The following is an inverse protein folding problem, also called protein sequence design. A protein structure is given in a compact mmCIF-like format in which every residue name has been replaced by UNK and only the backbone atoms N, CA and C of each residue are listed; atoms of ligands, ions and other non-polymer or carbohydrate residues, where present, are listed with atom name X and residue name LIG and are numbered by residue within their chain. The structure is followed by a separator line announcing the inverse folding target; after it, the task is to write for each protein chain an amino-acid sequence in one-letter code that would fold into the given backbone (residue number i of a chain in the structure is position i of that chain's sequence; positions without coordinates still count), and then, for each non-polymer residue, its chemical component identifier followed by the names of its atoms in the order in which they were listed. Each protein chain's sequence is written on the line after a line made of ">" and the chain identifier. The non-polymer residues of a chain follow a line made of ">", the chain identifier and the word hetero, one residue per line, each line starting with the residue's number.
data_IF_970073247663
#
_entry.id   IF_970073247663
#
_cell.length_a   1.000
_cell.length_b   1.000
_cell.length_c   1.000
_cell.angle_alpha   90.00
_cell.angle_beta   90.00
_cell.angle_gamma   90.00
#
_symmetry.space_group_name_H-M   'P 1'
#
loop_
_entity.id
_entity.type
_entity.pdbx_description
1 polymer ?
#
# COMPACT_ATOMS: atom_id res chain seq x y z
N UNK A 1 -5.07 2.67 -32.36
CA UNK A 1 -6.04 2.12 -32.60
C UNK A 1 -7.14 2.01 -31.19
N UNK A 2 -8.25 2.36 -31.03
CA UNK A 2 -9.22 1.87 -29.34
C UNK A 2 -10.00 0.53 -29.42
N UNK A 3 -9.09 -0.15 -29.47
CA UNK A 3 -10.04 -1.40 -29.20
C UNK A 3 -10.02 -1.61 -27.50
N UNK A 4 -11.13 -1.58 -27.26
CA UNK A 4 -12.46 -1.97 -26.55
C UNK A 4 -11.72 -2.25 -25.26
N UNK A 5 -11.43 -0.79 -24.35
CA UNK A 5 -11.39 -0.85 -22.72
C UNK A 5 -12.64 -1.43 -21.45
N UNK A 6 -13.49 -1.86 -22.10
CA UNK A 6 -14.85 -2.61 -21.34
C UNK A 6 -14.65 -4.03 -21.37
N UNK A 7 -14.82 -4.89 -22.54
CA UNK A 7 -14.30 -5.85 -22.59
C UNK A 7 -12.88 -6.73 -21.09
N UNK A 8 -12.31 -5.70 -21.84
CA UNK A 8 -10.73 -5.98 -20.76
C UNK A 8 -11.21 -5.78 -19.18
N UNK A 9 -12.09 -4.82 -18.86
CA UNK A 9 -12.48 -4.58 -17.47
C UNK A 9 -13.35 -6.28 -17.06
N UNK A 10 -14.28 -5.74 -17.52
CA UNK A 10 -15.21 -7.21 -17.28
C UNK A 10 -14.77 -8.67 -17.05
N UNK A 11 -13.96 -9.08 -17.96
CA UNK A 11 -12.96 -9.84 -17.68
C UNK A 11 -11.83 -10.15 -16.47
N UNK A 12 -11.53 -8.84 -16.13
CA UNK A 12 -10.94 -8.59 -15.05
C UNK A 12 -11.80 -8.70 -14.07
N UNK A 13 -12.88 -8.09 -13.80
CA UNK A 13 -13.62 -8.31 -12.94
C UNK A 13 -14.48 -9.24 -12.15
N UNK A 14 -14.58 -10.53 -13.54
CA UNK A 14 -14.93 -11.63 -13.38
C UNK A 14 -14.13 -12.23 -12.47
N UNK A 15 -12.08 -12.46 -12.80
CA UNK A 15 -11.37 -12.78 -12.34
C UNK A 15 -10.98 -12.64 -10.82
N UNK A 16 -11.21 -11.10 -10.94
CA UNK A 16 -11.02 -10.97 -9.45
C UNK A 16 -12.36 -11.73 -8.47
N UNK A 17 -13.25 -11.78 -9.30
CA UNK A 17 -14.24 -12.62 -8.16
C UNK A 17 -14.32 -13.51 -8.16
N UNK A 18 -13.52 -14.54 -9.23
CA UNK A 18 -13.95 -15.63 -8.81
C UNK A 18 -12.81 -16.19 -7.89
N UNK A 19 -11.40 -15.39 -8.31
CA UNK A 19 -10.19 -15.69 -6.89
C UNK A 19 -10.68 -15.10 -5.67
N UNK A 20 -11.65 -14.03 -5.72
CA UNK A 20 -12.39 -14.07 -4.25
C UNK A 20 -13.00 -14.90 -3.24
N UNK A 21 -13.35 -15.55 -4.69
CA UNK A 21 -14.48 -16.80 -3.88
C UNK A 21 -13.69 -17.74 -3.52
N UNK A 22 -12.63 -17.70 -4.42
CA UNK A 22 -11.77 -19.16 -4.24
C UNK A 22 -10.86 -18.98 -2.57
N UNK A 23 -11.05 -17.62 -2.70
CA UNK A 23 -9.65 -17.17 -1.31
C UNK A 23 -10.88 -17.20 -0.13
N UNK A 24 -12.02 -16.98 -0.27
CA UNK A 24 -13.03 -17.21 1.06
C UNK A 24 -13.21 -18.24 1.36
N UNK A 25 -13.15 -19.34 -0.10
CA UNK A 25 -13.33 -21.01 0.45
C UNK A 25 -12.29 -21.21 0.97
N UNK A 26 -11.14 -21.08 0.66
CA UNK A 26 -10.01 -21.43 1.71
C UNK A 26 -10.00 -21.00 2.81
N UNK A 27 -10.19 -19.87 3.24
CA UNK A 27 -10.86 -19.44 4.81
C UNK A 27 -11.75 -20.32 5.41
N UNK A 28 -12.69 -20.43 4.85
CA UNK A 28 -14.31 -20.89 5.70
C UNK A 28 -13.40 -22.39 5.74
N UNK A 29 -12.86 -23.18 4.64
CA UNK A 29 -12.29 -24.13 5.69
C UNK A 29 -11.10 -24.55 6.20
N UNK A 30 -10.18 -23.57 6.60
CA UNK A 30 -9.26 -23.39 7.39
C UNK A 30 -10.15 -23.34 8.48
N UNK A 31 -11.22 -22.11 8.80
CA UNK A 31 -11.87 -21.61 9.81
C UNK A 31 -13.02 -22.71 10.37
N UNK A 32 -13.19 -23.44 9.31
CA UNK A 32 -14.59 -25.34 9.71
C UNK A 32 -13.89 -25.75 10.20
N UNK A 33 -11.91 -25.95 10.22
CA UNK A 33 -11.37 -26.49 10.55
C UNK A 33 -10.68 -26.88 11.82
N UNK A 34 -10.58 -25.61 12.14
CA UNK A 34 -10.27 -25.01 13.65
C UNK A 34 -11.54 -25.20 14.24
N UNK A 35 -13.15 -25.09 13.83
CA UNK A 35 -14.18 -25.46 15.01
C UNK A 35 -14.73 -26.87 14.65
N UNK A 36 -13.91 -27.90 14.07
CA UNK A 36 -14.09 -29.12 14.31
C UNK A 36 -13.41 -30.18 15.61
N UNK A 37 -12.40 -29.44 15.87
CA UNK A 37 -12.38 -29.72 17.40
C UNK A 37 -13.55 -30.01 18.58
N UNK A 38 -14.17 -30.97 18.70
CA UNK A 38 -15.27 -31.68 19.47
C UNK A 38 -16.90 -30.95 18.87
N UNK A 39 -17.26 -30.20 18.09
CA UNK A 39 -18.42 -29.53 17.40
C UNK A 39 -18.77 -30.15 16.69
N UNK A 40 -20.23 -30.14 16.49
CA UNK A 40 -21.54 -30.60 15.62
C UNK A 40 -21.33 -29.94 14.12
N UNK A 41 -20.91 -30.54 13.16
CA UNK A 41 -21.47 -29.78 12.02
C UNK A 41 -22.01 -30.61 11.10
N UNK A 42 -23.33 -29.47 10.10
CA UNK A 42 -24.24 -30.22 9.59
C UNK A 42 -25.27 -30.82 10.23
N UNK A 43 -25.09 -30.69 11.70
CA UNK A 43 -25.82 -32.24 12.36
C UNK A 43 -25.33 -33.21 12.70
N UNK A 44 -24.06 -33.29 12.20
CA UNK A 44 -23.30 -34.72 12.18
C UNK A 44 -22.65 -34.31 13.23
N UNK A 45 -21.76 -35.44 13.80
CA UNK A 45 -20.18 -35.42 14.77
C UNK A 45 -19.18 -36.13 13.83
N UNK A 46 -18.07 -35.51 13.83
CA UNK A 46 -17.08 -35.77 13.07
C UNK A 46 -15.62 -35.79 13.89
N UNK A 47 -14.99 -37.12 13.90
CA UNK A 47 -14.28 -37.55 14.62
C UNK A 47 -12.40 -37.89 14.19
N UNK A 48 -11.62 -37.42 14.31
CA UNK A 48 -10.52 -38.20 13.96
C UNK A 48 -9.49 -39.25 14.46
N UNK A 49 -9.65 -40.17 14.16
CA UNK A 49 -8.60 -41.12 14.36
C UNK A 49 -7.57 -41.28 14.79
N UNK A 50 -7.13 -41.21 16.41
CA UNK A 50 -5.76 -40.91 16.80
C UNK A 50 -5.08 -41.88 17.08
N UNK A 51 -5.30 -43.21 16.96
CA UNK A 51 -4.49 -44.52 16.73
C UNK A 51 -4.17 -44.95 15.55
N UNK A 52 -3.39 -46.22 15.67
CA UNK A 52 -3.24 -47.62 14.51
C UNK A 52 -4.02 -48.36 14.98
N UNK A 53 -4.49 -48.74 15.74
CA UNK A 53 -4.95 -49.77 16.69
C UNK A 53 -6.42 -50.62 15.52
N UNK A 54 -6.60 -49.64 14.15
CA UNK A 54 -7.86 -50.28 13.88
C UNK A 54 -7.47 -50.18 12.07
N UNK A 55 -6.32 -50.47 12.16
CA UNK A 55 -5.69 -49.93 10.37
C UNK A 55 -5.97 -51.62 10.25
N UNK A 56 -5.95 -52.84 10.32
CA UNK A 56 -6.93 -53.83 9.29
C UNK A 56 -7.96 -53.70 8.68
N UNK A 57 -8.40 -53.23 9.34
CA UNK A 57 -10.09 -52.50 8.99
C UNK A 57 -10.76 -51.52 8.20
N UNK A 58 -9.35 -51.12 8.11
CA UNK A 58 -9.14 -49.82 6.70
C UNK A 58 -9.04 -48.11 7.45
N UNK A 59 -9.03 -47.74 8.79
CA UNK A 59 -8.90 -47.12 9.56
C UNK A 59 -7.50 -46.84 9.70
N UNK A 60 -6.81 -45.80 9.36
CA UNK A 60 -6.02 -45.24 9.31
C UNK A 60 -5.99 -43.98 10.46
N UNK A 61 -4.49 -43.62 11.26
CA UNK A 61 -4.26 -42.76 12.29
C UNK A 61 -4.47 -41.66 10.99
N UNK A 62 -5.34 -40.55 11.89
CA UNK A 62 -5.96 -39.30 11.16
C UNK A 62 -6.91 -39.45 9.88
N UNK A 63 -7.32 -40.27 9.96
CA UNK A 63 -8.50 -40.90 9.06
C UNK A 63 -9.52 -39.83 9.80
N UNK A 64 -10.12 -39.23 8.98
CA UNK A 64 -11.75 -38.90 9.11
C UNK A 64 -13.24 -39.44 9.20
N UNK A 65 -13.46 -39.58 10.29
CA UNK A 65 -14.55 -40.51 10.22
C UNK A 65 -15.98 -39.33 11.00
N UNK A 66 -17.06 -39.78 10.22
CA UNK A 66 -18.09 -39.35 10.81
C UNK A 66 -19.63 -40.13 11.39
N UNK A 67 -19.86 -39.90 12.86
CA UNK A 67 -20.51 -40.58 13.41
C UNK A 67 -21.68 -40.74 12.67
N UNK A 68 -22.23 -41.78 12.34
CA UNK A 68 -23.85 -42.07 11.77
C UNK A 68 -24.69 -42.86 12.74
N UNK A 69 -25.38 -42.55 13.44
CA UNK A 69 -26.82 -42.89 14.12
C UNK A 69 -26.99 -43.99 13.88
N UNK A 70 -27.04 -45.83 13.87
CA UNK A 70 -27.41 -46.46 13.67
C UNK A 70 -28.38 -47.23 14.37
N UNK A 71 -29.35 -47.83 14.54
CA UNK A 71 -30.17 -48.38 15.32
C UNK A 71 -30.08 -49.66 15.01
N UNK A 72 -29.25 -50.67 14.07
CA UNK A 72 -29.10 -52.12 14.55
C UNK A 72 -27.26 -52.25 14.09
N UNK A 73 -26.95 -52.43 15.06
CA UNK A 73 -24.86 -53.00 14.93
C UNK A 73 -25.09 -53.83 15.03
N UNK A 74 -23.86 -55.32 13.94
CA UNK A 74 -24.19 -55.93 13.68
C UNK A 74 -22.25 -56.59 14.07
N UNK A 75 -22.14 -57.58 13.91
CA UNK A 75 -20.56 -58.37 14.02
C UNK A 75 -20.10 -57.57 12.92
N UNK A 76 -18.68 -57.28 12.90
CA UNK A 76 -18.08 -56.54 12.32
C UNK A 76 -17.86 -54.79 11.74
N UNK A 77 -19.42 -54.61 12.28
CA UNK A 77 -19.25 -52.94 12.04
C UNK A 77 -18.40 -52.67 13.20
N UNK A 78 -17.70 -50.91 12.73
CA UNK A 78 -16.89 -50.18 13.54
C UNK A 78 -17.51 -49.18 13.98
N UNK A 79 -17.62 -49.07 15.87
CA UNK A 79 -18.44 -48.06 16.51
C UNK A 79 -17.36 -47.08 17.23
N UNK A 80 -18.12 -45.79 17.34
CA UNK A 80 -17.63 -45.29 18.24
C UNK A 80 -18.37 -44.69 19.73
N UNK A 81 -17.85 -45.03 20.56
CA UNK A 81 -18.33 -45.24 22.08
C UNK A 81 -17.69 -44.52 23.61
N UNK A 82 -18.33 -44.44 24.32
CA UNK A 82 -17.22 -43.87 25.31
C UNK A 82 -16.63 -44.86 26.21
N UNK A 83 -15.26 -44.98 26.37
CA UNK A 83 -14.58 -46.06 27.22
C UNK A 83 -14.73 -45.22 28.76
N UNK A 84 -15.26 -45.89 29.83
CA UNK A 84 -14.99 -45.68 31.17
C UNK A 84 -15.90 -46.79 31.76
N UNK A 85 -15.12 -47.80 32.10
CA UNK A 85 -15.10 -49.04 32.62
C UNK A 85 -15.46 -48.79 33.97
N UNK A 86 -15.53 -48.06 35.11
CA UNK A 86 -15.86 -47.18 36.21
C UNK A 86 -17.02 -46.81 36.03
N UNK A 87 -17.41 -45.96 35.14
CA UNK A 87 -18.66 -45.70 35.18
C UNK A 87 -20.22 -46.37 34.65
N UNK A 88 -19.71 -47.78 34.15
CA UNK A 88 -20.61 -48.65 32.96
C UNK A 88 -21.73 -49.11 34.50
N UNK A 89 -21.32 -49.18 35.92
CA UNK A 89 -22.84 -49.63 36.37
C UNK A 89 -22.86 -48.43 36.91
N UNK A 90 -22.75 -47.28 37.03
CA UNK A 90 -23.14 -45.81 37.46
C UNK A 90 -24.56 -45.64 36.74
N UNK A 91 -25.12 -45.08 37.70
CA UNK A 91 -27.06 -44.56 37.34
C UNK A 91 -26.47 -43.29 35.90
N UNK A 92 -25.80 -42.09 36.48
CA UNK A 92 -25.43 -41.24 36.07
C UNK A 92 -24.08 -41.31 34.96
N UNK A 93 -24.26 -40.78 33.80
CA UNK A 93 -22.87 -41.04 33.39
C UNK A 93 -22.45 -39.71 33.46
N UNK A 94 -20.77 -39.73 33.49
CA UNK A 94 -20.28 -38.56 33.37
C UNK A 94 -19.46 -38.56 32.60
N UNK A 95 -19.86 -37.60 30.93
CA UNK A 95 -19.45 -37.47 29.83
C UNK A 95 -17.60 -36.96 29.56
N UNK A 96 -17.70 -36.31 30.70
CA UNK A 96 -16.14 -35.38 30.92
C UNK A 96 -15.10 -36.40 31.22
N UNK A 97 -15.77 -37.33 31.77
CA UNK A 97 -14.21 -38.44 32.34
C UNK A 97 -14.37 -39.62 31.62
N UNK A 98 -14.79 -39.76 30.73
CA UNK A 98 -15.43 -40.80 29.96
C UNK A 98 -13.82 -40.45 28.37
N UNK A 99 -13.39 -41.51 28.14
CA UNK A 99 -12.22 -41.67 26.53
C UNK A 99 -13.42 -42.15 25.74
N UNK A 100 -12.91 -41.97 24.43
CA UNK A 100 -13.58 -41.64 23.41
C UNK A 100 -12.91 -42.74 22.50
N UNK A 101 -13.77 -44.12 22.02
CA UNK A 101 -13.00 -45.24 21.60
C UNK A 101 -13.62 -45.17 20.29
N UNK A 102 -12.80 -46.16 19.50
CA UNK A 102 -13.37 -46.35 18.13
C UNK A 102 -12.98 -48.03 17.65
N UNK A 103 -13.46 -48.49 18.00
CA UNK A 103 -13.24 -50.50 17.53
C UNK A 103 -14.49 -51.16 17.06
N UNK A 104 -14.01 -52.38 16.41
CA UNK A 104 -14.69 -53.45 15.35
C UNK A 104 -15.44 -54.02 16.36
N UNK A 105 -16.75 -54.61 16.92
CA UNK A 105 -17.59 -55.36 17.21
C UNK A 105 -17.79 -56.64 16.98
N UNK A 106 -16.85 -57.55 18.06
CA UNK A 106 -16.10 -59.17 17.53
C UNK A 106 -18.00 -59.87 18.11
N UNK A 107 -18.48 -59.38 19.00
CA UNK A 107 -19.68 -60.20 19.61
C UNK A 107 -20.99 -59.00 20.06
N UNK A 108 -22.15 -59.76 19.89
CA UNK A 108 -23.63 -58.73 19.95
C UNK A 108 -23.96 -59.77 21.60
N UNK A 109 -24.81 -59.08 21.58
CA UNK A 109 -25.14 -59.73 23.27
C UNK A 109 -26.47 -59.17 23.29
N UNK A 110 -27.97 -59.92 23.41
CA UNK A 110 -29.16 -59.39 23.26
C UNK A 110 -29.69 -60.28 24.91
N UNK A 111 -29.67 -59.03 25.71
CA UNK A 111 -30.71 -59.53 26.94
C UNK A 111 -32.04 -58.36 27.31
N UNK A 112 -33.10 -59.22 27.29
CA UNK A 112 -34.04 -58.35 27.38
C UNK A 112 -34.63 -57.49 26.40
N UNK A 113 -33.86 -57.14 25.31
CA UNK A 113 -34.09 -55.93 24.38
C UNK A 113 -32.97 -55.06 24.65
N UNK A 114 -31.71 -55.75 25.68
CA UNK A 114 -30.99 -54.63 25.70
C UNK A 114 -29.92 -54.88 25.07
N UNK A 115 -29.32 -54.18 24.05
CA UNK A 115 -27.91 -54.85 23.21
C UNK A 115 -27.15 -54.22 24.14
N UNK A 116 -25.77 -55.07 24.29
CA UNK A 116 -24.06 -55.26 24.85
C UNK A 116 -23.32 -55.66 23.29
N UNK A 117 -22.01 -55.35 23.27
CA UNK A 117 -21.01 -55.10 22.29
C UNK A 117 -19.87 -55.53 22.96
N UNK A 118 -19.08 -56.46 22.73
CA UNK A 118 -18.00 -56.96 22.90
C UNK A 118 -16.75 -56.28 21.27
N UNK A 119 -15.99 -55.51 22.20
CA UNK A 119 -15.33 -54.53 21.12
C UNK A 119 -13.97 -54.69 21.18
N UNK A 120 -13.27 -55.09 19.78
CA UNK A 120 -11.68 -54.94 19.90
C UNK A 120 -11.25 -53.89 18.75
N UNK A 121 -9.76 -53.54 18.84
CA UNK A 121 -8.69 -52.86 18.09
C UNK A 121 -8.69 -53.90 16.89
N UNK A 122 -9.31 -53.83 15.30
CA UNK A 122 -9.48 -54.60 14.61
C UNK A 122 -7.50 -55.45 14.24
N UNK A 123 -6.38 -54.25 14.67
CA UNK A 123 -5.26 -54.96 14.52
C UNK A 123 -4.28 -55.30 15.83
N UNK A 124 -5.78 -55.21 16.87
CA UNK A 124 -4.85 -55.74 18.44
C UNK A 124 -5.07 -57.52 18.24
N UNK A 125 -4.18 -58.29 19.52
CA UNK A 125 -4.50 -59.88 19.01
C UNK A 125 -5.28 -59.89 20.02
N UNK A 126 -5.84 -59.47 21.23
CA UNK A 126 -7.13 -59.18 22.60
C UNK A 126 -8.32 -58.77 22.15
N UNK A 127 -9.29 -59.07 22.65
CA UNK A 127 -10.48 -58.23 22.83
C UNK A 127 -10.32 -57.20 23.96
N UNK A 128 -11.47 -56.50 24.25
CA UNK A 128 -11.10 -55.05 25.26
C UNK A 128 -11.65 -55.92 26.51
N UNK A 129 -12.56 -57.34 26.58
CA UNK A 129 -12.77 -58.08 27.72
C UNK A 129 -13.82 -57.66 28.48
N UNK A 130 -14.62 -56.09 27.90
CA UNK A 130 -15.80 -55.94 28.76
C UNK A 130 -16.97 -55.87 27.74
N UNK A 131 -18.04 -55.96 27.72
CA UNK A 131 -19.34 -55.81 27.12
C UNK A 131 -19.66 -54.29 27.54
N UNK A 132 -19.66 -53.81 26.31
CA UNK A 132 -20.29 -52.03 26.71
C UNK A 132 -21.82 -52.16 26.09
N UNK A 133 -22.74 -51.37 27.04
CA UNK A 133 -24.16 -51.13 26.59
C UNK A 133 -24.60 -50.08 25.41
N UNK A 134 -25.43 -50.40 25.16
CA UNK A 134 -25.68 -49.84 23.72
C UNK A 134 -25.80 -47.52 24.12
N UNK A 135 -26.29 -47.55 25.51
CA UNK A 135 -26.30 -46.11 26.07
C UNK A 135 -24.69 -45.27 25.78
N UNK A 136 -23.90 -46.03 25.79
CA UNK A 136 -22.56 -45.76 25.87
C UNK A 136 -21.98 -45.71 23.92
N UNK A 137 -22.87 -46.47 23.42
CA UNK A 137 -22.49 -46.18 21.71
C UNK A 137 -23.06 -44.92 21.31
N UNK A 138 -22.09 -44.21 20.80
CA UNK A 138 -22.69 -42.89 19.89
C UNK A 138 -23.18 -43.37 18.15
N UNK A 139 -22.71 -44.54 17.85
CA UNK A 139 -23.06 -44.62 16.46
C UNK A 139 -21.86 -45.10 16.22
N UNK A 140 -22.27 -45.78 14.29
CA UNK A 140 -20.84 -46.20 13.38
C UNK A 140 -20.17 -45.03 13.26
N UNK A 141 -18.72 -45.81 12.83
CA UNK A 141 -18.16 -44.96 12.41
C UNK A 141 -17.98 -45.38 10.53
N UNK A 142 -17.94 -44.39 10.17
CA UNK A 142 -18.01 -44.19 8.47
C UNK A 142 -16.91 -43.46 8.08
N UNK A 143 -16.24 -43.63 7.36
CA UNK A 143 -14.73 -42.92 6.52
C UNK A 143 -15.68 -41.81 5.44
N UNK A 144 -15.02 -41.17 5.18
CA UNK A 144 -15.07 -40.26 4.28
C UNK A 144 -14.34 -40.77 3.10
N UNK A 145 -15.30 -40.30 1.88
CA UNK A 145 -14.25 -40.54 0.31
C UNK A 145 -13.38 -39.72 0.12
N UNK A 146 -12.26 -41.64 0.23
CA UNK A 146 -10.85 -41.63 -0.29
C UNK A 146 -10.23 -39.85 -0.87
N UNK A 147 -10.89 -39.05 -1.75
CA UNK A 147 -10.61 -38.12 -2.06
C UNK A 147 -10.27 -36.80 -1.25
N UNK A 148 -11.43 -36.85 -0.34
CA UNK A 148 -11.52 -36.04 0.71
C UNK A 148 -11.21 -36.23 1.88
N UNK A 149 -10.52 -37.42 2.14
CA UNK A 149 -9.36 -37.53 3.72
C UNK A 149 -8.26 -37.38 3.05
N UNK A 150 -7.85 -37.54 1.73
CA UNK A 150 -6.34 -36.82 1.46
C UNK A 150 -6.55 -35.58 2.12
N UNK A 151 -7.49 -34.52 1.11
CA UNK A 151 -7.78 -33.36 1.06
C UNK A 151 -7.55 -32.48 2.62
N UNK A 152 -7.98 -33.44 3.52
CA UNK A 152 -8.39 -32.79 5.07
C UNK A 152 -6.96 -33.23 5.66
N UNK A 153 -6.84 -34.52 5.32
CA UNK A 153 -5.44 -35.09 6.05
C UNK A 153 -4.16 -34.36 5.60
N UNK A 154 -4.20 -33.36 4.85
CA UNK A 154 -3.38 -32.34 3.78
C UNK A 154 -3.59 -30.97 4.99
N UNK A 155 -4.52 -30.60 4.66
CA UNK A 155 -4.87 -29.45 5.57
C UNK A 155 -5.13 -29.26 7.14
N UNK A 156 -5.07 -30.64 7.66
CA UNK A 156 -4.71 -30.94 8.88
C UNK A 156 -3.09 -30.76 9.62
N UNK A 157 -2.24 -30.39 8.42
CA UNK A 157 -0.79 -30.84 8.75
C UNK A 157 -0.52 -29.46 8.48
N UNK A 158 0.27 -28.77 9.82
CA UNK A 158 0.90 -27.30 10.04
C UNK A 158 1.45 -26.95 8.73
N UNK A 159 2.28 -27.85 7.92
CA UNK A 159 2.02 -27.28 6.58
C UNK A 159 1.25 -26.93 5.66
N UNK A 160 0.25 -27.77 5.46
CA UNK A 160 -0.81 -27.51 4.58
C UNK A 160 -1.88 -26.43 5.02
N UNK A 161 -1.98 -26.29 6.33
CA UNK A 161 -2.36 -25.27 6.76
C UNK A 161 -1.97 -24.03 6.59
N UNK A 162 -0.64 -23.79 6.59
CA UNK A 162 0.55 -22.64 6.24
C UNK A 162 0.18 -22.57 4.58
N UNK A 163 0.00 -23.50 3.77
CA UNK A 163 0.00 -23.35 2.40
C UNK A 163 -1.12 -22.58 1.92
N UNK A 164 -2.32 -23.52 2.50
CA UNK A 164 -3.89 -23.16 2.17
C UNK A 164 -4.06 -21.28 2.23
N UNK A 165 -3.18 -21.12 3.60
CA UNK A 165 -3.36 -19.60 3.65
C UNK A 165 -2.22 -18.54 2.75
N UNK A 166 -0.74 -19.00 3.00
CA UNK A 166 0.04 -17.92 2.00
C UNK A 166 0.06 -18.45 1.14
N UNK A 167 -0.30 -19.69 -0.17
CA UNK A 167 -0.37 -19.46 -1.30
C UNK A 167 -1.36 -18.72 -2.22
N UNK A 168 -2.62 -18.52 -1.66
CA UNK A 168 -3.70 -17.48 -2.09
C UNK A 168 -3.44 -16.32 -2.00
N UNK A 169 -2.64 -16.07 -0.69
CA UNK A 169 -1.73 -14.42 -0.71
C UNK A 169 -0.80 -14.06 -1.33
N UNK A 170 -0.13 -15.11 -1.57
CA UNK A 170 1.03 -14.62 -2.47
C UNK A 170 0.66 -14.37 -4.10
N UNK A 171 -0.29 -15.47 -4.54
CA UNK A 171 -0.76 -15.25 -5.99
C UNK A 171 -1.48 -14.15 -6.08
N UNK A 172 -2.59 -13.56 -5.23
CA UNK A 172 -2.74 -12.27 -4.73
C UNK A 172 -1.81 -10.87 -5.17
N UNK A 173 -1.14 -10.90 -4.15
CA UNK A 173 0.24 -10.14 -4.18
C UNK A 173 1.31 -9.87 -5.45
N UNK A 174 1.36 -11.55 -6.07
CA UNK A 174 1.90 -11.14 -7.12
C UNK A 174 0.76 -10.60 -8.81
N UNK A 175 -0.10 -11.17 -8.71
CA UNK A 175 -1.29 -10.36 -9.46
C UNK A 175 -1.16 -9.04 -9.09
N UNK A 176 -1.59 -8.68 -8.30
CA UNK A 176 -1.55 -6.87 -8.13
C UNK A 176 -0.18 -6.40 -8.44
N UNK A 177 1.03 -6.71 -8.02
CA UNK A 177 2.06 -5.91 -8.52
C UNK A 177 2.77 -6.41 -9.79
N UNK A 178 2.17 -7.47 -10.47
CA UNK A 178 1.99 -7.30 -12.14
C UNK A 178 1.39 -6.26 -12.92
N UNK A 179 0.23 -5.88 -12.20
CA UNK A 179 -0.70 -4.96 -12.76
C UNK A 179 -0.16 -3.57 -12.08
N UNK A 180 0.36 -3.47 -11.11
CA UNK A 180 0.96 -2.28 -10.57
C UNK A 180 2.02 -1.72 -11.83
N UNK A 181 3.29 -3.25 -12.09
CA UNK A 181 4.25 -2.75 -12.71
C UNK A 181 3.46 -2.01 -14.89
N UNK A 182 2.94 -2.83 -14.94
CA UNK A 182 2.12 -2.25 -16.52
C UNK A 182 1.53 -1.24 -15.88
N UNK A 183 0.87 -0.27 -14.78
CA UNK A 183 0.58 0.71 -14.77
C UNK A 183 1.50 1.80 -14.81
N UNK A 184 2.87 1.36 -13.80
CA UNK A 184 3.94 2.45 -14.01
C UNK A 184 4.30 2.29 -15.14
N UNK A 185 4.56 1.38 -15.80
CA UNK A 185 5.43 1.29 -17.19
C UNK A 185 4.38 2.04 -18.01
N UNK A 186 3.37 2.10 -17.89
CA UNK A 186 2.29 2.80 -19.21
C UNK A 186 2.75 4.63 -18.76
N UNK A 187 2.49 4.74 -17.56
CA UNK A 187 2.89 6.24 -17.13
C UNK A 187 4.13 6.96 -17.58
N UNK A 188 4.69 5.82 -17.54
CA UNK A 188 6.30 6.68 -17.57
C UNK A 188 6.50 6.66 -18.91
N UNK A 189 6.13 5.75 -19.56
CA UNK A 189 6.40 6.15 -21.53
C UNK A 189 5.45 7.49 -21.85
N UNK A 190 4.20 7.30 -21.44
CA UNK A 190 3.39 8.94 -21.18
C UNK A 190 4.02 10.31 -21.14
N UNK A 191 4.77 9.87 -19.85
CA UNK A 191 5.61 11.10 -19.16
C UNK A 191 6.48 11.33 -19.94
N UNK A 192 7.64 10.73 -20.49
CA UNK A 192 8.49 11.03 -21.51
C UNK A 192 8.46 11.05 -22.18
N UNK A 193 7.28 10.79 -23.12
CA UNK A 193 6.66 10.73 -24.77
C UNK A 193 6.18 12.18 -24.36
N UNK A 194 5.58 13.44 -23.56
CA UNK A 194 5.29 14.20 -23.30
C UNK A 194 6.28 15.55 -23.13
N UNK A 195 7.63 14.81 -22.24
CA UNK A 195 8.82 15.69 -21.72
C UNK A 195 10.03 15.76 -23.08
N UNK A 196 9.84 14.56 -23.78
CA UNK A 196 10.28 14.20 -25.12
C UNK A 196 9.79 15.79 -26.02
N UNK A 197 8.53 15.61 -26.51
CA UNK A 197 8.39 16.83 -27.32
C UNK A 197 8.35 18.06 -27.35
N UNK A 198 7.60 18.47 -26.13
CA UNK A 198 7.19 20.14 -25.22
C UNK A 198 7.77 20.53 -23.94
N UNK A 199 8.87 21.27 -24.57
CA UNK A 199 9.82 22.35 -23.69
C UNK A 199 8.81 22.99 -22.81
N UNK A 200 8.66 23.19 -21.73
CA UNK A 200 7.68 24.42 -21.17
C UNK A 200 8.35 25.49 -19.94
N UNK A 201 8.22 26.69 -21.03
CA UNK A 201 9.34 28.21 -20.63
C UNK A 201 7.64 28.86 -19.46
N UNK A 202 8.48 28.79 -18.58
CA UNK A 202 7.64 29.35 -16.84
C UNK A 202 8.48 30.93 -16.65
N UNK A 203 7.27 31.88 -16.58
CA UNK A 203 7.90 33.19 -16.13
C UNK A 203 8.22 32.71 -14.72
N UNK A 204 8.67 33.99 -14.35
CA UNK A 204 9.12 34.32 -13.06
C UNK A 204 7.91 33.85 -11.91
N UNK A 205 7.20 34.67 -12.28
CA UNK A 205 5.81 33.86 -11.34
C UNK A 205 5.64 32.28 -11.23
N UNK A 206 5.04 31.91 -12.35
CA UNK A 206 5.73 30.70 -12.43
C UNK A 206 6.53 29.61 -11.69
N UNK A 207 7.60 29.93 -11.65
CA UNK A 207 8.75 29.70 -11.07
C UNK A 207 8.39 29.52 -9.37
N UNK A 208 8.10 30.77 -9.09
CA UNK A 208 7.65 31.43 -7.46
C UNK A 208 7.18 30.56 -6.94
N UNK A 209 5.59 30.16 -7.94
CA UNK A 209 4.16 29.85 -7.31
C UNK A 209 4.57 27.80 -7.44
N UNK A 210 5.75 27.63 -8.32
CA UNK A 210 5.72 25.72 -8.26
C UNK A 210 7.27 25.71 -7.53
N UNK A 211 7.55 26.75 -6.89
CA UNK A 211 8.96 26.87 -5.80
C UNK A 211 8.71 25.81 -4.72
N UNK A 212 9.28 25.16 -3.66
CA UNK A 212 9.81 24.57 -2.33
C UNK A 212 9.10 25.98 -1.71
N UNK A 213 8.44 24.95 -0.55
CA UNK A 213 7.82 26.32 0.28
C UNK A 213 9.04 27.04 1.09
N UNK A 214 10.23 26.80 1.60
CA UNK A 214 11.11 27.11 1.89
C UNK A 214 11.61 28.72 0.68
N UNK A 215 11.91 28.22 -0.38
CA UNK A 215 11.90 29.26 -1.58
C UNK A 215 10.66 30.55 -1.16
N UNK A 216 9.74 29.62 -1.06
CA UNK A 216 8.58 30.73 -1.01
C UNK A 216 8.94 31.93 0.69
N UNK A 217 8.74 31.08 1.34
CA UNK A 217 9.28 31.72 2.70
C UNK A 217 10.37 32.74 2.54
N UNK A 218 11.58 32.06 1.85
CA UNK A 218 12.66 33.04 2.10
C UNK A 218 12.45 34.35 0.86
N UNK A 219 11.52 33.89 -0.52
CA UNK A 219 10.68 35.12 -0.91
C UNK A 219 10.10 36.08 0.05
N UNK A 220 9.46 35.68 0.62
CA UNK A 220 7.85 36.59 1.35
C UNK A 220 9.03 37.55 2.08
N UNK A 221 9.90 37.14 3.01
CA UNK A 221 10.54 38.10 3.84
C UNK A 221 11.41 38.68 2.72
N UNK A 222 12.02 38.89 1.77
CA UNK A 222 12.92 39.72 0.56
C UNK A 222 11.38 40.63 0.47
N UNK A 223 10.50 40.19 0.20
CA UNK A 223 9.51 41.41 -0.51
C UNK A 223 8.85 42.17 0.89
N UNK A 224 8.49 41.32 1.73
CA UNK A 224 7.74 41.70 2.92
C UNK A 224 8.84 43.30 3.65
N UNK A 225 10.65 42.89 3.64
CA UNK A 225 11.38 44.03 3.66
C UNK A 225 11.80 44.80 2.91
N UNK A 226 11.63 44.51 1.64
CA UNK A 226 11.87 45.89 0.10
C UNK A 226 10.53 46.60 0.30
N UNK A 227 9.38 46.36 0.64
CA UNK A 227 8.30 46.99 0.99
C UNK A 227 7.84 47.86 1.86
N UNK A 228 9.06 47.66 3.04
CA UNK A 228 9.36 48.73 4.04
C UNK A 228 10.10 49.94 3.62
N UNK A 229 10.12 50.46 2.33
CA UNK A 229 11.08 51.45 1.66
C UNK A 229 10.02 52.20 1.27
N UNK A 230 9.93 53.49 1.90
CA UNK A 230 9.28 54.53 1.45
C UNK A 230 8.85 54.70 -0.43
N UNK A 231 7.99 54.77 -0.82
CA UNK A 231 7.98 54.59 -2.34
C UNK A 231 8.34 53.56 -3.26
N UNK A 232 8.50 52.63 -2.07
CA UNK A 232 8.79 51.37 -2.96
C UNK A 232 7.56 50.76 -3.82
N UNK A 233 7.82 50.42 -5.24
CA UNK A 233 6.91 49.83 -5.75
C UNK A 233 7.94 48.61 -7.26
N UNK A 234 7.06 47.55 -6.67
CA UNK A 234 7.26 46.22 -7.67
C UNK A 234 6.62 46.05 -8.83
N UNK A 235 7.67 45.61 -9.98
CA UNK A 235 6.79 45.15 -11.26
C UNK A 235 7.39 43.97 -11.45
N UNK A 236 6.04 43.15 -11.80
CA UNK A 236 6.60 41.79 -12.27
C UNK A 236 6.12 41.84 -13.75
N UNK A 237 7.37 41.19 -14.35
CA UNK A 237 7.73 41.02 -15.61
C UNK A 237 8.09 39.23 -16.03
N UNK A 238 8.00 38.92 -16.85
CA UNK A 238 8.45 37.11 -17.28
C UNK A 238 9.37 36.56 -16.63
N UNK A 239 10.59 37.91 -16.59
CA UNK A 239 11.68 37.03 -16.04
C UNK A 239 11.94 37.44 -14.85
N UNK A 240 11.70 38.68 -14.12
CA UNK A 240 11.69 38.98 -12.98
C UNK A 240 10.86 39.85 -11.98
N UNK A 241 11.23 39.72 -10.85
CA UNK A 241 10.16 41.21 -10.12
C UNK A 241 11.38 42.19 -9.87
N UNK A 242 11.12 43.46 -10.24
CA UNK A 242 11.46 44.51 -10.11
C UNK A 242 11.02 45.50 -8.90
N UNK A 243 12.13 46.23 -7.90
CA UNK A 243 11.53 47.18 -6.94
C UNK A 243 12.17 48.32 -7.22
N UNK A 244 11.73 49.60 -7.26
CA UNK A 244 11.85 50.76 -7.71
C UNK A 244 11.73 51.85 -6.75
N UNK A 245 12.26 52.69 -6.46
CA UNK A 245 11.87 53.59 -5.70
C UNK A 245 12.06 55.48 -6.23
N UNK A 246 11.07 55.66 -6.98
CA UNK A 246 10.58 56.56 -8.11
C UNK A 246 10.92 55.87 -8.71
N UNK A 247 12.53 56.61 -9.90
CA UNK A 247 12.84 56.58 -11.13
C UNK A 247 13.92 55.57 -10.72
N UNK A 248 14.78 55.59 -9.36
CA UNK A 248 15.83 54.90 -9.05
C UNK A 248 15.79 53.35 -9.16
N UNK A 249 16.63 52.42 -9.31
CA UNK A 249 16.68 51.21 -9.39
C UNK A 249 17.19 50.79 -8.16
N UNK A 250 16.59 50.05 -7.23
CA UNK A 250 16.60 49.22 -5.91
C UNK A 250 17.25 47.93 -6.03
N UNK A 251 16.22 46.66 -6.07
CA UNK A 251 16.68 45.23 -6.15
C UNK A 251 15.65 44.84 -7.13
N UNK A 252 16.06 43.38 -7.52
CA UNK A 252 15.60 42.73 -8.55
C UNK A 252 15.64 41.12 -8.02
N UNK A 253 14.87 40.27 -8.27
CA UNK A 253 14.61 39.36 -8.04
C UNK A 253 14.02 38.22 -9.35
N UNK A 254 15.06 37.37 -8.90
CA UNK A 254 14.59 35.74 -9.93
C UNK A 254 14.46 34.37 -9.15
N UNK A 255 13.85 33.70 -9.35
CA UNK A 255 14.15 32.06 -8.97
C UNK A 255 14.28 31.11 -10.04
N UNK A 256 15.51 30.64 -10.16
CA UNK A 256 16.07 29.86 -11.17
C UNK A 256 16.05 28.33 -9.97
N UNK A 257 15.65 27.43 -10.29
CA UNK A 257 15.61 25.86 -9.53
C UNK A 257 15.59 26.38 -8.38
N UNK A 258 16.29 25.70 -7.28
CA UNK A 258 16.24 25.82 -5.67
C UNK A 258 17.20 27.27 -5.52
N UNK A 259 17.04 28.48 -6.42
CA UNK A 259 18.21 29.71 -5.44
C UNK A 259 17.10 30.71 -6.24
N UNK A 260 16.73 31.13 -4.98
CA UNK A 260 16.74 32.87 -5.12
C UNK A 260 17.80 33.91 -5.72
N UNK A 261 17.55 34.67 -6.82
CA UNK A 261 18.94 35.16 -6.87
C UNK A 261 18.56 36.46 -7.21
N UNK A 262 19.31 37.02 -6.21
CA UNK A 262 19.21 39.17 -5.41
C UNK A 262 19.89 39.49 -5.99
N UNK A 263 19.49 40.89 -7.47
CA UNK A 263 19.92 41.46 -7.79
C UNK A 263 19.63 42.97 -7.45
N UNK A 264 21.15 43.31 -7.15
CA UNK A 264 21.14 45.08 -5.97
C UNK A 264 21.56 46.16 -7.30
N UNK A 265 20.88 47.44 -7.39
CA UNK A 265 21.46 48.78 -7.03
C UNK A 265 22.75 49.30 -7.02
N UNK A 266 23.48 48.44 -6.61
CA UNK A 266 24.69 48.73 -5.93
C UNK A 266 26.32 48.12 -6.48
N UNK A 267 26.89 48.73 -6.56
CA UNK A 267 28.57 47.87 -7.22
C UNK A 267 29.06 47.01 -5.90
N UNK A 268 29.77 45.87 -6.95
CA UNK A 268 30.15 45.02 -5.51
C UNK A 268 31.30 45.42 -4.99
N UNK A 269 31.92 45.90 -5.56
CA UNK A 269 33.39 46.97 -4.69
C UNK A 269 32.90 47.77 -3.24
N UNK A 270 31.25 48.27 -3.47
CA UNK A 270 30.88 48.91 -2.55
C UNK A 270 30.49 48.12 -1.42
N UNK A 271 30.35 46.68 -1.71
CA UNK A 271 29.54 45.50 -0.46
C UNK A 271 30.64 45.26 0.22
N UNK A 272 30.33 45.42 1.60
CA UNK A 272 31.44 43.96 2.22
C UNK A 272 31.81 42.93 1.81
N UNK A 273 33.23 42.57 1.84
CA UNK A 273 33.47 41.40 1.17
C UNK A 273 33.36 40.49 1.67
N UNK A 274 32.46 39.89 3.19
CA UNK A 274 32.00 38.87 3.68
C UNK A 274 31.01 37.94 2.92
N UNK A 275 30.51 39.08 1.91
CA UNK A 275 29.22 38.39 1.16
C UNK A 275 29.51 38.18 0.29
N UNK A 276 29.38 36.63 -0.61
CA UNK A 276 30.22 35.94 -1.88
C UNK A 276 29.17 36.96 -3.14
N UNK A 277 29.16 38.36 -3.35
CA UNK A 277 28.60 38.98 -4.51
C UNK A 277 29.06 38.81 -5.44
N UNK A 278 28.46 38.36 -6.63
CA UNK A 278 28.46 38.41 -8.04
C UNK A 278 28.29 39.29 -8.81
N UNK A 279 29.91 39.66 -9.61
CA UNK A 279 29.40 40.83 -10.62
C UNK A 279 28.61 40.33 -11.78
N UNK A 280 27.66 41.36 -12.39
CA UNK A 280 27.23 41.34 -13.23
C UNK A 280 26.75 41.86 -14.45
N UNK A 281 27.40 43.16 -14.07
CA UNK A 281 27.83 44.77 -14.66
C UNK A 281 27.90 44.47 -16.78
N UNK A 282 28.48 43.59 -16.35
CA UNK A 282 28.70 43.33 -17.99
C UNK A 282 27.65 42.69 -19.11
N UNK A 283 26.79 42.21 -17.93
CA UNK A 283 25.32 42.04 -18.89
C UNK A 283 24.37 43.12 -19.34
N UNK A 284 23.88 44.06 -20.56
CA UNK A 284 23.02 45.08 -20.50
C UNK A 284 21.72 44.65 -19.87
N UNK A 285 21.48 43.50 -19.74
CA UNK A 285 20.20 43.02 -18.57
C UNK A 285 20.07 43.27 -17.16
N UNK A 286 21.36 43.12 -16.71
CA UNK A 286 21.86 43.76 -15.49
C UNK A 286 22.46 45.08 -15.27
N UNK A 287 23.16 45.65 -16.08
CA UNK A 287 23.47 47.05 -15.73
C UNK A 287 23.37 47.97 -14.97
N UNK A 288 21.92 47.91 -14.60
CA UNK A 288 21.82 48.78 -13.54
C UNK A 288 21.05 48.11 -11.93
N UNK A 289 21.98 46.27 -11.88
CA UNK A 289 21.70 45.46 -11.22
C UNK A 289 22.84 45.45 -10.92
N UNK A 290 24.02 45.67 -11.16
CA UNK A 290 25.34 44.90 -11.45
C UNK A 290 25.48 43.93 -10.09
N UNK A 291 25.33 44.17 -9.41
CA UNK A 291 25.44 43.38 -7.83
C UNK A 291 24.38 41.72 -7.90
N UNK A 292 24.95 40.84 -7.57
CA UNK A 292 24.65 39.10 -7.80
C UNK A 292 24.34 38.69 -6.59
N UNK A 293 23.37 38.65 -5.32
CA UNK A 293 23.36 37.32 -4.64
C UNK A 293 22.62 35.86 -4.90
N UNK A 294 23.16 35.11 -4.74
CA UNK A 294 22.67 33.97 -4.28
C UNK A 294 21.97 33.19 -3.19
N UNK A 295 21.08 33.56 -3.15
CA UNK A 295 20.24 32.98 -1.84
C UNK A 295 19.28 31.52 -1.78
N UNK A 296 20.29 30.83 -1.25
CA UNK A 296 20.04 29.00 -1.18
C UNK A 296 20.01 28.18 0.14
N UNK A 297 20.29 29.26 1.47
CA UNK A 297 20.45 29.37 2.60
C UNK A 297 19.85 30.17 3.94
N UNK A 298 19.44 30.09 4.75
CA UNK A 298 18.80 31.04 5.63
C UNK A 298 20.13 32.01 6.43
N UNK A 299 21.47 31.47 6.15
CA UNK A 299 22.30 32.37 5.81
C UNK A 299 22.57 33.61 5.09
N UNK A 300 22.49 33.22 3.81
CA UNK A 300 22.32 33.84 2.98
C UNK A 300 21.03 34.94 2.54
N UNK A 301 19.65 34.18 3.06
CA UNK A 301 18.77 35.21 3.51
C UNK A 301 19.19 36.31 4.36
N UNK A 302 19.72 36.25 5.54
CA UNK A 302 20.19 37.40 6.71
C UNK A 302 21.13 38.37 5.86
N UNK A 303 22.34 37.55 5.05
CA UNK A 303 23.04 38.61 4.11
C UNK A 303 22.41 39.67 2.96
N UNK A 304 21.12 38.93 2.16
CA UNK A 304 20.60 39.63 1.77
C UNK A 304 19.73 40.38 2.14
N UNK A 305 19.37 40.52 3.21
CA UNK A 305 18.32 41.45 4.35
C UNK A 305 19.35 42.87 4.49
N UNK A 306 20.77 42.19 5.29
CA UNK A 306 21.77 43.53 5.17
C UNK A 306 21.72 44.05 4.26
N UNK A 307 22.49 43.58 2.79
CA UNK A 307 22.76 44.41 1.49
C UNK A 307 21.44 44.62 1.17
N UNK A 308 20.35 44.32 1.40
CA UNK A 308 19.08 45.67 0.93
C UNK A 308 19.15 46.68 2.09
N UNK A 309 19.54 46.74 3.26
CA UNK A 309 19.77 48.00 3.87
C UNK A 309 21.03 48.62 3.76
N UNK A 310 22.09 48.10 3.15
CA UNK A 310 23.28 48.72 2.30
C UNK A 310 23.26 49.68 1.23
N UNK A 311 22.07 48.59 0.31
CA UNK A 311 22.08 48.71 -0.87
C UNK A 311 20.86 50.35 -0.97
N UNK A 312 20.17 50.39 0.10
CA UNK A 312 18.81 51.84 0.56
C UNK A 312 20.28 52.83 1.34
N UNK A 313 20.97 52.71 1.89
CA UNK A 313 21.72 53.79 2.53
C UNK A 313 22.41 54.22 1.66
N UNK A 314 23.15 53.67 0.85
CA UNK A 314 24.14 54.22 -0.12
C UNK A 314 23.44 54.86 -1.31
N UNK A 315 22.03 54.64 -1.52
CA UNK A 315 21.29 54.90 -3.04
C UNK A 315 20.24 56.75 -1.54
N UNK A 316 20.40 56.27 -0.48
CA UNK A 316 19.74 57.38 0.47
C UNK A 316 18.01 57.12 0.50
N UNK A 317 17.78 56.01 0.30
CA UNK A 317 16.54 55.44 0.68
C UNK A 317 15.90 55.19 1.72
N UNK A 318 14.97 56.14 2.12
CA UNK A 318 14.13 56.30 3.67
C UNK A 318 13.41 54.84 4.11
N UNK A 319 13.41 54.37 5.07
CA UNK A 319 12.24 52.95 5.61
C UNK A 319 11.39 53.79 6.42
N UNK A 320 10.11 52.82 5.72
CA UNK A 320 8.93 53.55 6.66
C UNK A 320 8.02 52.21 7.06
N UNK A 321 7.98 52.33 8.40
CA UNK A 321 6.81 51.18 9.12
C UNK A 321 5.41 51.16 8.11
N UNK A 322 5.74 49.78 7.61
CA UNK A 322 4.34 48.95 7.11
C UNK A 322 3.34 48.94 8.33
N UNK A 323 2.14 49.20 7.54
CA UNK A 323 1.27 49.57 8.74
C UNK A 323 0.34 48.43 8.18
N UNK A 324 0.27 47.18 7.28
CA UNK A 324 -0.81 46.13 6.81
C UNK A 324 0.12 45.10 6.36
N UNK A 325 -0.36 43.90 6.63
CA UNK A 325 -0.17 42.93 6.89
C UNK A 325 -0.22 42.32 5.30
N UNK A 326 0.66 41.32 5.13
CA UNK A 326 0.56 41.15 3.40
C UNK A 326 0.82 39.60 3.39
N UNK A 327 -0.66 39.39 3.37
CA UNK A 327 -1.08 37.86 2.41
C UNK A 327 -0.95 37.94 1.36
N UNK A 328 -0.23 36.80 0.73
CA UNK A 328 -0.03 36.38 -0.82
C UNK A 328 -0.61 35.06 -0.82
N UNK A 329 -1.73 34.35 -1.28
CA UNK A 329 -1.77 33.01 -1.29
C UNK A 329 -0.32 32.36 -2.52
N UNK A 330 0.20 31.44 -2.53
CA UNK A 330 1.47 31.11 -3.60
C UNK A 330 1.07 30.09 -3.65
N UNK A 331 -0.29 29.42 -3.96
CA UNK A 331 -0.94 27.82 -4.19
C UNK A 331 -0.90 27.69 -5.43
N UNK A 332 -0.91 28.40 -6.44
CA UNK A 332 -1.31 27.87 -7.80
C UNK A 332 -0.35 26.65 -8.59
N UNK A 333 -1.47 25.91 -9.35
CA UNK A 333 -1.36 24.95 -9.50
C UNK A 333 -0.48 24.63 -11.33
N UNK A 334 0.41 23.72 -11.79
CA UNK A 334 0.74 23.85 -13.26
C UNK A 334 -0.05 23.99 -14.02
N UNK A 335 -1.18 23.57 -13.58
CA UNK A 335 -2.71 23.77 -14.88
C UNK A 335 -3.01 24.91 -15.19
N UNK A 336 -3.46 25.38 -13.54
CA UNK A 336 -3.67 26.99 -13.72
C UNK A 336 -2.36 27.70 -14.02
N UNK A 337 -1.58 28.22 -13.79
CA UNK A 337 -0.12 28.67 -15.07
C UNK A 337 -0.56 28.58 -16.03
N UNK A 338 -0.46 27.07 -16.92
CA UNK A 338 -0.31 27.31 -18.24
C UNK A 338 -1.63 27.64 -18.82
N UNK A 339 -2.46 27.64 -17.90
CA UNK A 339 -3.88 28.44 -18.35
C UNK A 339 -4.13 29.90 -18.51
N UNK A 340 -3.72 30.43 -17.38
CA UNK A 340 -3.56 31.63 -17.16
C UNK A 340 -2.04 32.41 -17.73
N UNK A 341 -1.41 31.41 -18.84
CA UNK A 341 -0.35 32.29 -19.51
C UNK A 341 1.00 32.50 -19.06
N UNK A 342 1.31 31.97 -17.49
CA UNK A 342 2.04 32.15 -16.86
C UNK A 342 3.11 31.04 -17.34
N UNK A 343 2.64 29.94 -17.75
CA UNK A 343 3.76 29.05 -18.54
C UNK A 343 3.28 29.08 -19.79
N UNK A 344 4.22 28.99 -20.87
CA UNK A 344 4.05 28.41 -21.93
C UNK A 344 4.89 27.57 -22.84
N UNK A 345 4.28 26.92 -23.69
CA UNK A 345 5.03 25.33 -24.37
C UNK A 345 5.77 26.27 -25.38
N UNK A 346 6.87 25.71 -25.41
CA UNK A 346 7.78 25.67 -26.63
C UNK A 346 8.36 24.22 -27.24
N UNK A 347 7.40 24.37 -28.34
CA UNK A 347 7.68 23.01 -29.67
C UNK A 347 9.47 23.14 -29.72
N UNK A 348 9.52 21.83 -29.57
CA UNK A 348 11.08 22.15 -30.13
C UNK A 348 11.37 22.46 -31.02
N UNK A 349 10.77 22.62 -32.06
CA UNK A 349 10.92 23.30 -33.63
C UNK A 349 11.30 24.89 -33.36
N UNK A 350 10.53 25.36 -32.62
CA UNK A 350 10.10 26.97 -32.33
C UNK A 350 11.58 27.27 -31.29
N UNK A 351 12.16 26.41 -30.91
CA UNK A 351 13.32 26.53 -30.12
C UNK A 351 14.45 26.55 -30.82
N UNK A 352 15.04 25.32 -31.78
CA UNK A 352 15.43 25.58 -32.69
C UNK A 352 15.81 27.05 -33.45
N UNK A 353 14.57 26.90 -34.31
CA UNK A 353 14.30 28.17 -34.88
C UNK A 353 15.00 29.50 -34.26
N UNK A 354 14.29 29.68 -33.19
CA UNK A 354 14.78 30.80 -32.40
C UNK A 354 16.12 31.25 -32.12
N UNK A 355 16.96 29.85 -31.96
CA UNK A 355 18.36 29.90 -31.82
C UNK A 355 18.95 30.07 -32.69
N UNK A 356 18.64 30.19 -34.08
CA UNK A 356 19.54 30.28 -35.25
C UNK A 356 19.60 29.17 -35.05
N UNK A 357 19.27 28.28 -35.38
CA UNK A 357 19.15 26.30 -35.98
C UNK A 357 18.12 26.26 -36.83
N UNK A 358 18.67 25.37 -38.04
CA UNK A 358 17.92 25.25 -38.87
C UNK A 358 16.69 24.21 -38.48
N UNK A 359 15.41 24.71 -39.00
CA UNK A 359 14.09 23.58 -38.75
C UNK A 359 14.65 21.60 -39.37
N UNK A 360 14.62 20.66 -38.06
CA UNK A 360 14.48 19.08 -38.08
C UNK A 360 13.37 19.12 -39.26
N UNK A 361 13.87 19.20 -40.53
CA UNK A 361 13.19 18.43 -41.60
C UNK A 361 12.57 17.14 -41.32
N UNK A 362 11.34 17.20 -41.08
CA UNK A 362 11.06 15.61 -41.15
C UNK A 362 10.80 14.82 -41.63
N UNK A 363 11.87 13.63 -41.43
CA UNK A 363 11.97 12.46 -42.33
C UNK A 363 10.73 11.78 -42.07
N UNK A 364 10.21 11.38 -43.23
CA UNK A 364 8.86 10.62 -43.42
C UNK A 364 9.13 9.27 -43.06
#
# INVERSE_FOLDING_TARGET
>A
MKKSNIGRRVVKGIGNGIFALVLLFCLALSVSFLLLDGNTFLGKRFGVIQSESMTASGYLKNDIVYIQDASLIEVGDVIVFYWAPDQYEAVDFDEKKASLWVHEVVAVKNENGSFSYLTKGSSNETDDGLYISSRFVLGKAVLLPAFFQRIFQFALTPLGLSVLLVMPCCLLLGLLSWELIVLLKEKEEVHLEIKSEVRYKKSFFARLMLAEADIKERYLKLKKTLLTYRNCHDRISWKFETYRIGRKPFVRIDVRGKTIRLYFALNPEQMEGKYAVIDQSNRRTFASFPSLLKVKSDRALRYALELIDQTAEANGFVKRKIKREFSVSLDWTFEELLTQGYIKEERKDDFFIRKGGKPIENRN
#
